data_IF_791806469994
#
_entry.id   IF_791806469994
#
_cell.length_a   1.000
_cell.length_b   1.000
_cell.length_c   1.000
_cell.angle_alpha   90.00
_cell.angle_beta   90.00
_cell.angle_gamma   90.00
#
_symmetry.space_group_name_H-M   'P 1'
#
loop_
_entity.id
_entity.type
_entity.pdbx_description
1 polymer ?
#
# COMPACT_ATOMS: atom_id res chain seq x y z
N UNK A 1 -6.07 16.58 7.55
CA UNK A 1 -6.57 17.29 6.16
C UNK A 1 -5.38 17.11 5.40
N UNK A 2 -5.99 16.84 3.73
CA UNK A 2 -5.20 16.41 2.71
C UNK A 2 -5.28 17.49 1.96
N UNK A 3 -4.53 18.17 1.04
CA UNK A 3 -4.65 19.46 -0.24
C UNK A 3 -3.38 18.87 -1.20
N UNK A 4 -3.55 19.11 -1.96
CA UNK A 4 -3.28 18.94 -3.47
C UNK A 4 -3.44 20.17 -4.45
N UNK A 5 -2.33 20.53 -4.81
CA UNK A 5 -2.45 21.98 -5.17
C UNK A 5 -1.51 22.16 -6.49
N UNK A 6 -2.13 22.01 -7.55
CA UNK A 6 -1.51 22.70 -8.65
C UNK A 6 -1.39 24.33 -9.29
N UNK A 7 -0.22 24.58 -9.31
CA UNK A 7 0.49 25.48 -9.58
C UNK A 7 -0.68 26.63 -10.19
N UNK A 8 -0.48 27.67 -10.21
CA UNK A 8 -1.18 28.97 -11.35
C UNK A 8 0.20 28.79 -12.40
N UNK A 9 -0.46 29.04 -13.57
CA UNK A 9 0.15 28.99 -14.89
C UNK A 9 1.15 27.97 -15.16
N UNK A 10 0.76 26.61 -14.31
CA UNK A 10 1.12 25.22 -14.99
C UNK A 10 1.01 24.47 -16.02
N UNK A 11 1.92 24.37 -16.74
CA UNK A 11 2.04 24.13 -18.44
C UNK A 11 0.80 23.01 -18.95
N UNK A 12 0.41 22.06 -17.92
CA UNK A 12 -0.51 21.10 -17.97
C UNK A 12 -2.10 22.10 -17.67
N UNK A 13 -2.39 23.37 -17.24
CA UNK A 13 -3.61 23.87 -17.03
C UNK A 13 -3.83 24.89 -18.10
N UNK A 14 -4.81 24.39 -19.00
CA UNK A 14 -5.24 25.17 -19.73
C UNK A 14 -6.89 25.36 -19.75
N UNK A 15 -6.99 26.36 -20.24
CA UNK A 15 -8.85 26.75 -20.04
C UNK A 15 -9.33 26.09 -20.76
N UNK A 16 -10.63 24.89 -19.87
CA UNK A 16 -11.25 24.19 -20.01
C UNK A 16 -10.60 22.69 -20.31
N UNK A 17 -9.31 22.62 -19.80
CA UNK A 17 -8.86 21.11 -19.12
C UNK A 17 -9.81 20.47 -18.42
N UNK A 18 -9.53 19.59 -18.20
CA UNK A 18 -10.02 18.76 -17.04
C UNK A 18 -9.10 18.49 -16.04
N UNK A 19 -8.66 18.70 -14.92
CA UNK A 19 -8.00 18.39 -13.88
C UNK A 19 -8.91 17.23 -13.10
N UNK A 20 -8.00 15.92 -12.96
CA UNK A 20 -8.58 14.95 -12.02
C UNK A 20 -8.01 14.59 -11.00
N UNK A 21 -7.93 14.28 -10.04
CA UNK A 21 -7.32 14.51 -8.33
C UNK A 21 -7.67 13.21 -7.79
N UNK A 22 -6.97 12.32 -7.14
CA UNK A 22 -7.47 11.14 -6.44
C UNK A 22 -6.75 10.93 -4.94
N UNK A 23 -7.46 11.30 -3.89
CA UNK A 23 -6.96 11.15 -2.29
C UNK A 23 -6.76 10.28 -1.71
N UNK A 24 -6.18 9.56 -0.73
CA UNK A 24 -6.08 8.28 -0.18
C UNK A 24 -7.87 8.84 0.72
N UNK A 25 -8.31 7.96 0.79
CA UNK A 25 -9.65 7.87 1.65
C UNK A 25 -9.43 6.84 2.42
N UNK A 26 -9.25 7.22 3.89
CA UNK A 26 -9.38 6.59 5.23
C UNK A 26 -10.74 4.94 5.04
N UNK A 27 -10.05 3.78 5.21
CA UNK A 27 -10.94 2.49 5.26
C UNK A 27 -11.44 2.82 6.86
N UNK A 28 -12.39 1.29 7.05
CA UNK A 28 -12.68 1.70 8.63
C UNK A 28 -11.64 -0.03 8.68
N UNK A 29 -11.35 0.01 9.76
CA UNK A 29 -10.33 -1.29 9.80
C UNK A 29 -10.30 -1.31 11.56
N UNK A 30 -9.41 -2.46 11.66
CA UNK A 30 -9.61 -2.58 13.63
C UNK A 30 -8.84 -1.67 14.04
N UNK A 31 -7.65 -1.37 13.42
CA UNK A 31 -6.89 -0.02 14.20
C UNK A 31 -7.41 1.10 14.09
N UNK A 32 -8.49 1.66 13.13
CA UNK A 32 -8.82 2.67 12.16
C UNK A 32 -10.41 2.95 12.42
N UNK A 33 -10.94 3.28 12.88
CA UNK A 33 -12.69 3.18 12.96
C UNK A 33 -13.61 4.68 12.98
N UNK A 34 -14.88 5.26 12.61
CA UNK A 34 -15.70 6.34 12.61
C UNK A 34 -15.07 6.77 12.09
N UNK A 35 -14.84 6.52 10.77
CA UNK A 35 -14.32 7.54 9.72
C UNK A 35 -15.08 8.41 8.86
N UNK A 36 -15.15 9.65 9.21
CA UNK A 36 -16.26 10.95 8.88
C UNK A 36 -15.67 11.75 7.93
N UNK A 37 -15.82 12.13 6.81
CA UNK A 37 -15.63 13.40 5.64
C UNK A 37 -16.32 14.61 6.83
N UNK A 38 -15.68 14.99 7.02
CA UNK A 38 -16.09 16.25 7.83
C UNK A 38 -16.54 17.58 6.50
N UNK A 39 -15.24 17.58 5.59
CA UNK A 39 -15.53 18.71 4.64
C UNK A 39 -14.68 18.35 2.78
N UNK A 40 -14.98 18.95 2.01
CA UNK A 40 -14.11 18.40 0.99
C UNK A 40 -14.40 19.78 -0.43
N UNK A 41 -13.55 20.26 -0.87
CA UNK A 41 -13.33 21.36 -2.04
C UNK A 41 -12.24 21.17 -3.06
N UNK A 42 -12.89 20.77 -4.68
CA UNK A 42 -14.20 21.32 -4.51
C UNK A 42 -14.92 19.56 -4.07
N UNK A 43 -16.26 19.68 -4.16
CA UNK A 43 -17.23 18.58 -4.00
C UNK A 43 -16.54 17.40 -4.87
N UNK A 44 -16.91 16.00 -3.63
CA UNK A 44 -16.08 14.88 -4.82
C UNK A 44 -17.01 14.62 -5.58
N UNK A 45 -16.53 13.65 -6.97
CA UNK A 45 -17.53 13.14 -7.90
C UNK A 45 -17.87 11.66 -7.32
N UNK A 46 -16.87 11.24 -6.81
CA UNK A 46 -16.98 9.82 -6.00
C UNK A 46 -16.13 9.91 -4.63
N UNK A 47 -17.09 9.22 -3.64
CA UNK A 47 -15.74 8.27 -2.56
C UNK A 47 -15.75 6.94 -3.01
N UNK A 48 -15.10 6.25 -3.04
CA UNK A 48 -14.80 4.78 -2.88
C UNK A 48 -15.39 4.15 -1.83
N UNK A 49 -16.41 3.31 -1.87
CA UNK A 49 -17.21 2.46 -0.91
C UNK A 49 -16.07 2.03 -0.10
N UNK A 50 -16.29 1.94 1.45
CA UNK A 50 -15.60 1.13 2.55
C UNK A 50 -15.26 -0.34 1.83
N UNK A 51 -13.87 -1.33 2.27
CA UNK A 51 -14.03 -2.51 2.39
C UNK A 51 -14.97 -2.98 2.92
N UNK A 52 -14.94 -4.90 3.02
CA UNK A 52 -16.05 -5.54 3.84
C UNK A 52 -15.41 -5.77 5.14
N UNK A 53 -15.51 -4.97 6.12
CA UNK A 53 -15.14 -5.71 7.50
C UNK A 53 -14.85 -7.45 7.69
N UNK A 54 -14.09 -7.65 8.19
CA UNK A 54 -13.51 -9.07 8.42
C UNK A 54 -13.12 -10.08 6.92
N UNK A 55 -13.53 -9.42 6.05
CA UNK A 55 -12.82 -10.15 4.83
C UNK A 55 -11.87 -9.21 3.89
N UNK A 56 -10.22 -9.74 4.66
CA UNK A 56 -9.66 -8.62 3.46
C UNK A 56 -9.25 -8.30 2.25
N UNK A 57 -9.83 -9.85 1.67
CA UNK A 57 -9.63 -9.94 0.14
C UNK A 57 -11.06 -9.53 -0.47
N UNK A 58 -12.06 -8.95 0.02
CA UNK A 58 -13.00 -8.26 -0.34
C UNK A 58 -13.25 -6.88 -0.32
N UNK A 59 -12.85 -6.17 -1.14
CA UNK A 59 -12.98 -4.60 -1.18
C UNK A 59 -11.25 -4.28 -1.26
N UNK A 60 -11.00 -2.97 -2.06
CA UNK A 60 -9.67 -2.64 -2.31
C UNK A 60 -8.76 -2.50 -1.02
N UNK A 61 -7.75 -2.91 -1.07
CA UNK A 61 -6.34 -2.18 -0.46
C UNK A 61 -6.34 -0.74 0.10
N UNK A 62 -7.14 0.08 -0.62
CA UNK A 62 -6.88 0.98 -0.68
C UNK A 62 -8.59 1.96 -1.09
N UNK A 63 -8.75 2.85 -0.71
CA UNK A 63 -9.89 4.12 -0.99
C UNK A 63 -9.56 4.96 -0.89
N UNK A 64 -10.46 5.38 -2.06
CA UNK A 64 -10.02 7.02 -2.68
C UNK A 64 -10.78 7.72 -2.87
N UNK A 65 -11.02 8.84 -2.48
CA UNK A 65 -11.73 10.06 -3.40
C UNK A 65 -11.45 11.13 -4.10
N UNK A 66 -12.51 11.01 -5.17
CA UNK A 66 -12.37 11.52 -6.57
C UNK A 66 -12.75 12.99 -6.81
N UNK A 67 -12.36 13.92 -7.33
CA UNK A 67 -12.13 15.33 -7.78
C UNK A 67 -12.40 15.62 -9.33
N UNK A 68 -12.86 16.08 -10.11
CA UNK A 68 -12.88 17.00 -10.83
C UNK A 68 -13.01 18.37 -11.46
N UNK A 69 -12.31 18.84 -11.53
CA UNK A 69 -12.16 20.02 -12.36
C UNK A 69 -11.74 20.82 -13.27
N UNK A 70 -12.80 21.72 -13.83
CA UNK A 70 -12.88 22.09 -15.49
C UNK A 70 -12.15 23.61 -14.88
N UNK A 71 -11.01 23.77 -15.54
CA UNK A 71 -9.74 25.28 -15.43
C UNK A 71 -10.34 26.06 -16.35
N UNK A 72 -11.32 26.85 -15.45
CA UNK A 72 -11.43 28.63 -15.96
C UNK A 72 -10.16 29.59 -15.85
N UNK A 73 -9.50 29.38 -15.09
CA UNK A 73 -8.45 30.67 -15.12
C UNK A 73 -7.39 29.77 -14.94
N UNK A 74 -6.23 29.35 -15.92
CA UNK A 74 -5.30 29.15 -15.42
C UNK A 74 -4.20 30.11 -15.01
N UNK A 75 -4.48 31.19 -14.57
CA UNK A 75 -3.69 32.17 -13.42
C UNK A 75 -3.80 31.85 -11.73
N UNK A 76 -5.17 31.36 -12.02
CA UNK A 76 -5.22 30.58 -10.45
C UNK A 76 -4.78 29.46 -9.89
N UNK A 77 -4.27 28.91 -9.10
CA UNK A 77 -4.19 27.71 -8.47
C UNK A 77 -5.04 26.66 -8.18
N UNK A 78 -5.20 25.62 -8.34
CA UNK A 78 -6.22 24.55 -8.56
C UNK A 78 -5.58 23.65 -7.38
N UNK A 79 -6.86 23.69 -6.61
CA UNK A 79 -6.71 23.28 -5.31
C UNK A 79 -7.82 22.07 -4.99
N UNK A 80 -7.52 20.47 -4.15
CA UNK A 80 -8.06 19.69 -4.20
C UNK A 80 -8.08 19.35 -3.03
N UNK A 81 -9.18 19.69 -1.70
CA UNK A 81 -8.48 19.46 0.01
C UNK A 81 -9.81 18.78 -0.02
N UNK A 82 -9.71 17.70 0.99
CA UNK A 82 -10.19 17.30 1.88
C UNK A 82 -10.32 16.91 3.69
N UNK A 83 -10.72 16.90 4.16
CA UNK A 83 -10.90 17.21 6.05
C UNK A 83 -11.47 15.91 6.05
N UNK A 84 -10.49 14.87 6.55
CA UNK A 84 -11.57 13.69 7.64
C UNK A 84 -11.15 13.41 9.29
N UNK A 85 -12.05 12.84 9.86
CA UNK A 85 -12.00 12.64 11.11
C UNK A 85 -11.97 11.17 11.16
N UNK A 86 -10.99 10.10 11.75
CA UNK A 86 -11.50 8.96 12.41
C UNK A 86 -10.51 8.68 13.42
N UNK A 87 -11.07 7.45 14.70
CA UNK A 87 -10.49 7.54 15.89
C UNK A 87 -8.70 6.22 15.12
N UNK A 88 -8.23 6.58 15.83
CA UNK A 88 -7.19 5.70 15.46
C UNK A 88 -6.56 4.98 16.99
N UNK A 89 -6.38 3.36 16.59
CA UNK A 89 -6.21 2.45 17.87
C UNK A 89 -5.28 1.98 17.49
N UNK A 90 -4.23 1.35 19.49
CA UNK A 90 -3.22 0.93 18.95
C UNK A 90 -3.64 -1.06 18.63
N UNK A 91 -2.78 -1.32 17.67
CA UNK A 91 -2.70 -2.45 17.70
C UNK A 91 -1.57 -3.75 17.65
N UNK A 92 -1.38 -4.31 18.18
CA UNK A 92 0.04 -4.97 18.77
C UNK A 92 -0.67 -6.53 19.00
N UNK A 93 -0.58 -7.31 17.70
CA UNK A 93 -0.86 -8.98 17.51
C UNK A 93 0.13 -9.75 18.25
N UNK A 94 -0.02 -10.50 19.25
CA UNK A 94 0.87 -11.43 19.37
C UNK A 94 0.92 -12.62 18.46
N UNK A 95 2.08 -12.74 17.67
CA UNK A 95 2.28 -13.85 16.66
C UNK A 95 2.50 -15.29 17.10
N UNK A 96 2.22 -16.17 16.91
CA UNK A 96 2.12 -17.66 17.48
C UNK A 96 2.27 -18.68 16.26
N UNK A 97 3.28 -19.08 16.06
CA UNK A 97 3.73 -19.70 14.46
C UNK A 97 2.84 -21.54 15.07
N UNK A 98 2.90 -21.47 16.09
CA UNK A 98 1.83 -22.66 16.65
C UNK A 98 0.41 -22.69 16.07
N UNK A 99 0.07 -21.09 16.02
CA UNK A 99 -1.39 -21.46 15.83
C UNK A 99 -1.75 -20.68 14.51
N UNK A 100 -0.72 -20.46 13.43
CA UNK A 100 -0.90 -20.38 12.14
C UNK A 100 -1.51 -21.48 11.02
N UNK A 101 -2.50 -21.39 10.85
CA UNK A 101 -3.20 -21.91 9.67
C UNK A 101 -3.13 -22.26 8.54
N UNK A 102 -3.51 -22.57 8.00
CA UNK A 102 -3.16 -22.49 5.83
C UNK A 102 -4.45 -21.73 5.53
N UNK A 103 -3.55 -20.93 4.35
CA UNK A 103 -4.70 -19.92 3.42
C UNK A 103 -5.83 -20.87 3.12
N UNK A 104 -7.20 -19.93 3.44
CA UNK A 104 -8.07 -20.62 3.13
C UNK A 104 -8.31 -20.58 1.16
N UNK A 105 -9.18 -21.64 0.98
CA UNK A 105 -8.57 -21.55 -0.67
C UNK A 105 -9.13 -20.77 -1.37
N UNK A 106 -10.56 -19.93 -1.00
CA UNK A 106 -10.73 -18.69 -1.03
C UNK A 106 -10.23 -17.31 -1.36
N UNK A 107 -9.22 -17.76 -0.67
CA UNK A 107 -7.99 -16.72 -0.87
C UNK A 107 -6.98 -16.54 -1.92
N UNK A 108 -6.98 -17.99 -2.90
CA UNK A 108 -5.94 -18.29 -3.69
C UNK A 108 -5.44 -17.25 -4.60
N UNK A 109 -6.60 -16.22 -5.04
CA UNK A 109 -6.36 -15.42 -6.79
C UNK A 109 -6.00 -14.51 -6.37
N UNK A 110 -6.29 -13.77 -5.65
CA UNK A 110 -6.02 -12.25 -5.45
C UNK A 110 -4.60 -11.37 -5.00
N UNK A 111 -3.84 -12.72 -4.26
CA UNK A 111 -3.27 -12.19 -3.46
C UNK A 111 -1.76 -12.67 -3.50
N UNK A 112 -1.93 -14.14 -4.43
CA UNK A 112 -0.42 -14.94 -4.45
C UNK A 112 -0.30 -14.97 -6.23
N UNK A 113 -0.54 -14.35 -6.95
CA UNK A 113 -0.03 -14.06 -8.14
C UNK A 113 0.61 -13.16 -8.80
N UNK A 114 1.31 -12.96 -9.39
CA UNK A 114 2.17 -11.98 -10.00
C UNK A 114 1.07 -10.92 -10.71
N UNK A 115 1.68 -9.80 -10.50
CA UNK A 115 0.56 -7.87 -10.60
C UNK A 115 1.65 -7.33 -11.61
N UNK A 116 1.40 -7.67 -12.78
CA UNK A 116 2.90 -6.79 -13.69
C UNK A 116 2.59 -4.97 -13.63
N UNK A 117 3.48 -4.38 -13.76
CA UNK A 117 5.30 -4.40 -14.08
C UNK A 117 5.39 -4.67 -12.51
N UNK A 118 5.14 -4.75 -11.39
CA UNK A 118 5.95 -4.93 -10.24
C UNK A 118 6.21 -5.76 -9.46
N UNK A 119 4.69 -6.56 -9.48
CA UNK A 119 5.09 -7.97 -8.99
C UNK A 119 5.39 -9.17 -9.94
N UNK A 120 7.25 -9.18 -9.97
CA UNK A 120 7.46 -10.54 -10.82
C UNK A 120 7.93 -11.25 -10.63
N UNK A 121 8.20 -12.38 -10.70
CA UNK A 121 8.17 -13.74 -9.82
C UNK A 121 9.43 -14.54 -10.96
N UNK A 122 10.51 -13.77 -11.19
CA UNK A 122 11.41 -14.23 -12.04
C UNK A 122 12.31 -15.40 -11.57
N UNK A 123 13.07 -16.16 -12.67
CA UNK A 123 13.59 -17.40 -11.63
C UNK A 123 15.03 -17.14 -10.70
N UNK A 124 15.08 -16.06 -10.54
CA UNK A 124 16.16 -15.71 -9.46
C UNK A 124 15.69 -15.38 -8.12
N UNK A 125 14.60 -14.49 -8.58
CA UNK A 125 13.47 -14.23 -6.71
C UNK A 125 13.34 -15.94 -6.14
N UNK A 126 12.44 -16.52 -7.25
CA UNK A 126 12.37 -17.86 -6.86
C UNK A 126 13.26 -18.76 -6.43
N UNK A 127 14.25 -18.53 -6.47
CA UNK A 127 15.20 -19.47 -6.23
C UNK A 127 16.26 -18.81 -5.01
N UNK A 128 15.95 -17.39 -4.70
CA UNK A 128 16.46 -17.07 -3.67
C UNK A 128 15.28 -17.76 -2.32
N UNK A 129 14.12 -17.17 -2.99
CA UNK A 129 12.90 -17.55 -2.01
C UNK A 129 12.76 -19.23 -1.07
N UNK A 130 13.43 -20.15 -2.76
CA UNK A 130 13.26 -21.50 -2.09
C UNK A 130 15.03 -21.85 -1.12
N UNK A 131 15.80 -21.22 -1.66
CA UNK A 131 16.73 -21.06 -0.44
C UNK A 131 16.65 -20.53 1.21
N UNK A 132 15.84 -19.05 1.23
CA UNK A 132 15.40 -18.59 2.20
C UNK A 132 14.34 -19.45 3.20
N UNK A 133 13.42 -19.97 2.01
CA UNK A 133 12.59 -20.90 3.03
C UNK A 133 12.83 -21.95 3.63
N UNK A 134 13.73 -22.61 2.37
CA UNK A 134 13.81 -24.29 2.61
C UNK A 134 12.85 -25.10 2.53
N UNK A 135 13.28 -26.16 3.94
CA UNK A 135 12.08 -26.93 3.95
C UNK A 135 11.11 -26.44 5.16
N UNK A 136 10.94 -25.32 5.24
CA UNK A 136 9.74 -24.35 6.47
C UNK A 136 8.14 -24.44 5.76
N UNK A 137 7.39 -25.47 6.69
CA UNK A 137 6.26 -25.27 6.12
C UNK A 137 5.35 -24.33 6.87
N UNK A 138 5.43 -23.76 7.81
CA UNK A 138 4.86 -22.64 8.78
C UNK A 138 4.66 -21.31 8.09
N UNK A 139 3.91 -20.81 7.81
CA UNK A 139 3.27 -19.47 6.57
C UNK A 139 3.77 -18.53 7.81
N UNK A 140 4.17 -18.32 8.87
CA UNK A 140 4.65 -17.48 9.75
C UNK A 140 5.92 -17.10 9.82
N UNK A 141 6.66 -18.29 10.15
CA UNK A 141 8.24 -18.54 10.00
C UNK A 141 8.61 -18.42 8.38
N UNK A 142 7.94 -18.88 7.62
CA UNK A 142 8.23 -18.15 6.06
C UNK A 142 8.21 -16.69 5.73
N UNK A 143 7.09 -16.00 6.97
CA UNK A 143 6.85 -14.69 5.83
C UNK A 143 8.13 -14.02 7.07
N UNK A 144 8.44 -14.42 8.51
CA UNK A 144 9.57 -13.83 9.14
C UNK A 144 10.96 -14.13 8.64
N UNK A 145 11.62 -15.58 7.42
CA UNK A 145 12.44 -15.56 7.46
C UNK A 145 12.95 -14.59 5.98
N UNK A 146 11.95 -14.61 5.39
CA UNK A 146 11.84 -13.44 4.51
C UNK A 146 11.61 -11.80 4.45
N UNK A 147 11.37 -12.03 5.54
CA UNK A 147 11.08 -10.40 6.19
C UNK A 147 12.69 -9.85 6.78
N UNK A 148 13.41 -10.95 7.77
CA UNK A 148 15.04 -10.99 7.95
C UNK A 148 15.68 -10.54 6.50
N UNK A 149 15.46 -11.70 5.59
CA UNK A 149 16.28 -11.32 4.37
C UNK A 149 16.21 -9.93 3.62
N UNK A 150 14.60 -9.31 3.39
CA UNK A 150 14.77 -7.99 3.23
C UNK A 150 15.23 -6.90 3.88
N UNK A 151 15.05 -7.09 4.99
CA UNK A 151 15.76 -5.76 6.03
C UNK A 151 17.14 -6.33 5.86
N UNK A 152 17.88 -7.26 6.10
CA UNK A 152 19.24 -7.57 6.12
C UNK A 152 20.24 -7.24 4.12
N UNK A 153 19.13 -7.13 3.53
CA UNK A 153 20.05 -7.06 1.94
C UNK A 153 19.41 -5.84 1.14
N UNK A 154 18.03 -5.39 1.74
CA UNK A 154 17.48 -4.47 1.12
C UNK A 154 17.24 -2.83 1.94
N UNK A 155 18.61 -2.11 1.99
CA UNK A 155 18.66 -0.62 3.24
C UNK A 155 17.92 0.02 2.74
N UNK A 156 17.09 0.98 3.09
CA UNK A 156 16.45 2.35 2.97
C UNK A 156 17.24 2.95 2.10
N UNK A 157 17.07 3.52 0.66
CA UNK A 157 17.36 4.97 0.05
C UNK A 157 15.75 5.83 -0.36
N UNK A 158 16.66 6.84 -0.76
CA UNK A 158 15.27 7.71 -1.39
C UNK A 158 15.44 7.49 -2.96
N UNK A 159 14.22 7.00 -3.04
CA UNK A 159 13.97 6.33 -4.72
C UNK A 159 13.66 7.94 -5.88
N UNK A 160 14.14 7.19 -6.93
CA UNK A 160 13.18 8.58 -8.23
C UNK A 160 11.60 8.45 -8.28
N UNK A 161 11.00 9.07 -8.59
CA UNK A 161 9.58 9.05 -9.16
C UNK A 161 9.27 7.66 -9.39
N UNK A 162 8.68 7.50 -8.66
CA UNK A 162 7.55 6.01 -8.76
C UNK A 162 7.42 5.41 -10.47
N UNK A 163 6.51 6.42 -11.14
CA UNK A 163 6.40 6.37 -12.44
C UNK A 163 7.56 6.21 -13.19
N UNK A 164 8.98 6.25 -13.02
CA UNK A 164 10.02 5.85 -13.92
C UNK A 164 10.64 4.94 -13.57
N UNK A 165 10.07 4.01 -12.71
CA UNK A 165 10.85 2.33 -11.84
C UNK A 165 9.78 1.29 -12.68
N UNK A 166 10.63 0.62 -14.00
CA UNK A 166 9.76 0.25 -14.65
C UNK A 166 9.34 -1.16 -13.54
N UNK A 167 10.10 -1.89 -13.00
CA UNK A 167 9.67 -2.78 -11.86
C UNK A 167 10.17 -2.57 -10.35
N UNK A 168 9.45 -2.37 -9.37
CA UNK A 168 9.67 -2.26 -7.76
C UNK A 168 10.41 -3.79 -7.04
N UNK A 169 9.83 -4.77 -7.55
CA UNK A 169 10.28 -6.31 -7.60
C UNK A 169 11.80 -6.35 -7.75
N UNK A 170 12.17 -6.32 -9.34
CA UNK A 170 12.97 -6.48 -10.00
C UNK A 170 14.51 -5.32 -9.48
N UNK A 171 13.89 -4.66 -9.19
CA UNK A 171 14.89 -3.18 -9.19
C UNK A 171 15.26 -3.37 -7.65
N UNK A 172 14.62 -3.44 -6.69
CA UNK A 172 14.91 -3.86 -5.14
C UNK A 172 15.84 -5.66 -4.86
N UNK A 173 15.65 -5.86 -5.93
CA UNK A 173 15.90 -7.29 -5.78
C UNK A 173 17.80 -7.37 -6.39
N UNK A 174 17.67 -6.68 -7.22
CA UNK A 174 18.76 -6.26 -8.14
C UNK A 174 20.08 -5.40 -7.68
N UNK A 175 19.36 -4.16 -7.26
CA UNK A 175 20.05 -3.27 -6.90
C UNK A 175 20.16 -2.93 -5.21
N UNK A 176 19.45 -4.12 -4.29
CA UNK A 176 19.34 -4.33 -2.81
C UNK A 176 19.63 -3.14 -1.93
N UNK A 177 18.94 -2.24 -2.63
CA UNK A 177 18.51 -1.21 -2.15
C UNK A 177 17.12 -0.56 -2.22
N UNK A 178 16.24 0.52 -1.81
CA UNK A 178 15.26 1.32 -2.27
C UNK A 178 14.35 1.35 -1.01
N UNK A 179 13.52 2.46 -1.42
CA UNK A 179 12.54 2.81 -0.33
C UNK A 179 11.77 1.73 0.34
N UNK A 180 10.50 2.66 1.63
CA UNK A 180 9.82 1.14 1.88
C UNK A 180 8.28 1.28 0.89
N UNK A 181 8.23 1.90 -0.40
CA UNK A 181 7.36 1.23 -1.71
C UNK A 181 8.45 -0.18 -2.15
N UNK A 182 9.32 0.07 -2.65
CA UNK A 182 10.61 -0.92 -3.14
C UNK A 182 10.56 -1.94 -2.15
N UNK A 183 11.49 -1.80 -0.89
CA UNK A 183 10.97 -2.74 -0.01
C UNK A 183 10.09 -3.73 0.13
N UNK A 184 8.55 -2.92 0.62
CA UNK A 184 7.76 -3.62 0.31
C UNK A 184 7.02 -5.01 -0.43
N UNK A 185 7.50 -4.15 -1.78
CA UNK A 185 7.40 -4.87 -3.20
C UNK A 185 7.73 -6.13 -3.47
N UNK A 186 9.12 -6.18 -2.73
CA UNK A 186 9.88 -7.29 -3.22
C UNK A 186 9.73 -8.35 -1.81
N UNK A 187 8.90 -7.78 -0.55
CA UNK A 187 8.77 -8.53 0.07
C UNK A 187 7.09 -9.20 0.08
N UNK A 188 6.64 -8.59 -0.79
CA UNK A 188 5.12 -8.66 -1.02
C UNK A 188 5.37 -9.77 -2.09
N UNK A 189 6.23 -9.93 -3.06
CA UNK A 189 6.60 -10.42 -4.36
C UNK A 189 7.08 -11.67 -3.33
N UNK A 190 8.01 -11.75 -2.97
CA UNK A 190 8.78 -13.13 -2.31
C UNK A 190 7.64 -14.00 -1.51
N UNK A 191 6.98 -13.09 -0.78
CA UNK A 191 5.83 -14.04 -0.10
C UNK A 191 5.36 -14.67 -0.44
N UNK A 192 4.18 -14.01 -2.05
CA UNK A 192 3.64 -14.67 -2.99
C UNK A 192 4.49 -15.97 -3.38
N UNK A 193 5.61 -15.86 -3.77
CA UNK A 193 6.50 -16.84 -4.07
C UNK A 193 6.43 -18.10 -3.11
N UNK A 194 6.37 -17.72 -1.93
CA UNK A 194 6.51 -18.61 -0.76
C UNK A 194 4.67 -19.42 -0.48
N UNK A 195 3.56 -18.96 -1.10
CA UNK A 195 2.70 -19.15 -1.11
C UNK A 195 2.05 -18.06 0.36
N UNK A 196 1.91 -17.56 0.49
CA UNK A 196 1.75 -16.17 1.61
C UNK A 196 1.24 -15.38 0.96
N UNK A 197 -0.07 -14.96 0.84
CA UNK A 197 -1.01 -13.98 0.14
C UNK A 197 -0.49 -12.69 1.06
N UNK A 198 0.17 -11.71 0.21
CA UNK A 198 0.77 -10.39 0.84
C UNK A 198 0.05 -9.25 -0.45
N UNK A 199 -0.69 -7.88 0.43
CA UNK A 199 -0.60 -7.19 -0.26
C UNK A 199 -0.20 -5.64 0.02
N UNK A 200 -0.21 -5.01 -1.12
CA UNK A 200 0.67 -3.32 -0.96
C UNK A 200 -0.45 -2.82 0.05
N UNK A 201 -0.04 -2.02 1.40
CA UNK A 201 -0.66 -0.85 1.54
C UNK A 201 -0.49 0.55 1.82
N UNK A 202 -0.75 1.75 1.56
CA UNK A 202 -0.02 2.82 1.43
C UNK A 202 -0.81 3.64 2.47
N UNK A 203 -0.49 4.84 3.15
CA UNK A 203 -1.35 5.62 3.79
C UNK A 203 -0.36 6.51 4.49
N UNK A 204 -0.50 7.36 5.81
CA UNK A 204 0.40 8.52 6.11
C UNK A 204 0.67 8.31 7.48
N UNK A 205 2.13 8.89 7.56
CA UNK A 205 2.59 8.60 8.68
C UNK A 205 2.23 9.72 8.98
N UNK A 206 1.95 10.10 10.54
CA UNK A 206 1.81 11.10 10.82
C UNK A 206 2.46 11.57 12.42
N UNK A 207 3.26 12.57 12.19
CA UNK A 207 4.10 12.60 13.12
C UNK A 207 4.10 13.97 14.37
N UNK A 208 4.27 14.10 15.32
CA UNK A 208 4.12 15.29 16.00
C UNK A 208 4.72 16.89 15.09
N UNK A 209 3.80 17.60 15.44
CA UNK A 209 3.77 19.01 14.76
C UNK A 209 3.15 18.50 13.77
N UNK A 210 3.10 19.60 12.22
CA UNK A 210 2.30 19.65 11.36
C UNK A 210 3.26 18.50 10.33
N UNK A 211 4.37 17.66 10.89
CA UNK A 211 4.97 16.94 9.84
C UNK A 211 3.98 15.58 9.59
N UNK A 212 4.01 15.29 8.32
CA UNK A 212 3.43 14.19 7.74
C UNK A 212 4.26 13.36 6.59
N UNK A 213 4.23 12.42 6.14
CA UNK A 213 4.65 11.61 4.94
C UNK A 213 3.77 10.56 4.67
N UNK A 214 3.88 10.59 3.52
CA UNK A 214 3.69 8.89 2.74
C UNK A 214 4.13 7.69 3.02
N UNK A 215 3.73 6.75 3.48
CA UNK A 215 4.49 5.49 4.08
C UNK A 215 3.44 4.47 3.19
N UNK A 216 4.80 3.22 3.02
CA UNK A 216 3.80 2.07 1.95
C UNK A 216 4.16 0.94 3.16
N UNK A 217 3.66 -0.20 3.48
CA UNK A 217 3.47 -1.80 3.89
C UNK A 217 2.86 -2.28 3.44
N UNK A 218 3.14 -3.63 3.79
CA UNK A 218 2.82 -4.86 3.47
C UNK A 218 2.03 -5.32 4.71
N UNK A 219 0.41 -5.76 4.08
CA UNK A 219 -0.49 -6.82 4.63
C UNK A 219 0.05 -8.22 4.13
N UNK A 220 0.13 -9.11 5.10
CA UNK A 220 0.38 -10.36 4.50
C UNK A 220 -0.99 -11.28 5.76
N UNK A 221 -1.58 -11.83 4.92
CA UNK A 221 -2.94 -12.75 5.12
C UNK A 221 -2.31 -13.98 5.48
N UNK A 222 -2.38 -14.00 7.29
CA UNK A 222 -2.43 -15.04 7.56
C UNK A 222 -3.50 -15.62 8.55
N UNK A 223 -3.90 -16.95 8.87
CA UNK A 223 -5.07 -16.73 10.00
C UNK A 223 -4.86 -17.11 11.34
N UNK A 224 -4.09 -16.02 11.73
CA UNK A 224 -4.32 -15.93 12.80
C UNK A 224 -5.45 -15.35 13.65
N UNK A 225 -6.38 -15.16 13.47
CA UNK A 225 -7.48 -14.32 13.32
C UNK A 225 -7.58 -13.23 13.68
N UNK A 226 -6.39 -12.62 12.80
CA UNK A 226 -5.95 -11.13 12.43
C UNK A 226 -5.10 -11.18 11.35
N UNK A 227 -5.44 -9.97 10.26
CA UNK A 227 -4.33 -9.54 9.23
C UNK A 227 -3.53 -8.45 9.86
N UNK A 228 -1.97 -8.71 9.65
CA UNK A 228 -0.75 -8.57 10.27
C UNK A 228 -0.26 -7.18 9.08
N UNK A 229 -0.26 -6.15 9.33
CA UNK A 229 0.63 -4.94 8.67
C UNK A 229 2.10 -5.00 9.58
N UNK A 230 2.86 -4.80 8.79
CA UNK A 230 4.38 -4.75 9.33
C UNK A 230 4.65 -3.39 8.83
#
# INVERSE_FOLDING_TARGET
>A
THTITIRSNHPAITPGAVVRAWLPFPQEYRQQRNVKLISATPSPKLIAPPGVEGNPIAGGAQRTIYFEQVITNPAQPVAFREVVEFTAYAYYPKLDEAKAQPVPADWSGAHLGERLPHIVFTPEIRAEVARIVGSETNLLAKARKIFRWVSDNIPWCAEDEYCLIPSFAIKGFTARQGDCGVQNTVFITMCRIAGIPARWQSGYETKPGDEWGMHDWTEYLERVGAALSM
#
